data_IF_677028383589
#
_entry.id   IF_677028383589
#
_cell.length_a   1.000
_cell.length_b   1.000
_cell.length_c   1.000
_cell.angle_alpha   90.00
_cell.angle_beta   90.00
_cell.angle_gamma   90.00
#
_symmetry.space_group_name_H-M   'P 1'
#
loop_
_entity.id
_entity.type
_entity.pdbx_description
1 polymer ?
#
# COMPACT_ATOMS: atom_id res chain seq x y z
N UNK A 1 -2.57 -21.70 -28.81
CA UNK A 1 -3.68 -21.01 -28.34
C UNK A 1 -2.92 -20.42 -26.87
N UNK A 2 -2.16 -18.88 -26.58
CA UNK A 2 -1.66 -18.27 -25.35
C UNK A 2 -3.18 -19.19 -24.20
N UNK A 3 -2.17 -19.85 -23.44
CA UNK A 3 -2.74 -20.44 -22.25
C UNK A 3 -3.70 -18.83 -21.58
N UNK A 4 -5.24 -18.39 -21.32
CA UNK A 4 -5.33 -17.44 -20.28
C UNK A 4 -5.08 -17.65 -19.03
N UNK A 5 -4.09 -17.16 -18.29
CA UNK A 5 -3.61 -17.19 -17.23
C UNK A 5 -4.85 -16.64 -16.44
N UNK A 6 -5.68 -17.39 -15.91
CA UNK A 6 -6.55 -17.07 -14.79
C UNK A 6 -5.74 -16.49 -13.95
N UNK A 7 -6.14 -15.45 -13.55
CA UNK A 7 -6.09 -14.78 -11.98
C UNK A 7 -6.71 -15.35 -10.84
N UNK A 8 -7.16 -16.88 -11.01
CA UNK A 8 -7.63 -17.97 -9.62
C UNK A 8 -6.72 -18.57 -9.07
N UNK A 9 -6.38 -18.04 -7.80
CA UNK A 9 -5.66 -18.49 -6.87
C UNK A 9 -6.65 -19.77 -5.95
N UNK A 10 -5.64 -20.73 -6.13
CA UNK A 10 -5.74 -22.36 -5.67
C UNK A 10 -6.22 -21.80 -3.74
N UNK A 11 -7.03 -22.75 -3.09
CA UNK A 11 -6.86 -22.49 -1.77
C UNK A 11 -5.80 -22.47 -0.85
N UNK A 12 -4.91 -23.42 -0.87
CA UNK A 12 -3.47 -22.79 -0.31
C UNK A 12 -3.07 -21.47 -0.99
N UNK A 13 -2.91 -21.07 -2.05
CA UNK A 13 -2.71 -19.78 -2.57
C UNK A 13 -3.44 -18.58 -1.53
N UNK A 14 -4.54 -18.55 -1.25
CA UNK A 14 -5.92 -17.82 -0.51
C UNK A 14 -5.48 -17.85 0.64
N UNK A 15 -4.47 -18.79 1.52
CA UNK A 15 -4.34 -19.03 2.58
C UNK A 15 -3.18 -18.30 3.26
N UNK A 16 -2.40 -18.59 1.98
CA UNK A 16 -0.64 -17.83 2.08
C UNK A 16 -0.79 -16.64 1.99
N UNK A 17 -1.97 -15.70 0.54
CA UNK A 17 -1.97 -14.42 0.92
C UNK A 17 -2.82 -13.61 1.93
N UNK A 18 -3.49 -14.47 3.09
CA UNK A 18 -4.03 -13.66 4.29
C UNK A 18 -3.20 -14.25 5.41
N UNK A 19 -2.56 -14.99 5.30
CA UNK A 19 -0.79 -14.53 6.33
C UNK A 19 -0.20 -13.88 5.85
N UNK A 20 0.31 -13.52 4.67
CA UNK A 20 0.74 -12.39 3.86
C UNK A 20 0.71 -10.45 4.67
N UNK A 21 -0.99 -10.70 4.07
CA UNK A 21 -1.62 -9.15 4.33
C UNK A 21 -1.83 -9.32 6.17
N UNK A 22 -1.53 -10.53 6.97
CA UNK A 22 -1.56 -10.30 8.31
C UNK A 22 0.05 -9.50 8.50
N UNK A 23 1.27 -10.10 8.26
CA UNK A 23 2.02 -9.73 8.54
C UNK A 23 2.30 -7.86 7.86
N UNK A 24 1.64 -8.14 6.79
CA UNK A 24 2.09 -6.83 6.18
C UNK A 24 0.89 -5.53 6.86
N UNK A 25 -0.24 -5.85 7.62
CA UNK A 25 -0.99 -5.02 8.69
C UNK A 25 -0.04 -5.14 10.22
N UNK A 26 0.51 -6.05 10.38
CA UNK A 26 1.66 -5.87 11.50
C UNK A 26 2.33 -4.88 11.31
N UNK A 27 3.18 -4.99 10.19
CA UNK A 27 4.42 -3.71 10.33
C UNK A 27 3.43 -2.41 10.03
N UNK A 28 1.97 -2.43 9.52
CA UNK A 28 1.92 -0.74 9.33
C UNK A 28 1.14 -0.46 11.20
N UNK A 29 0.35 -1.39 11.77
CA UNK A 29 0.43 -1.14 13.09
C UNK A 29 1.42 -0.90 14.11
N UNK A 30 2.52 -1.45 14.21
CA UNK A 30 3.80 -1.14 14.26
C UNK A 30 4.71 -0.10 13.91
N UNK A 31 4.63 0.67 12.74
CA UNK A 31 5.08 1.74 12.17
C UNK A 31 4.46 2.85 12.47
N UNK A 32 2.87 2.72 12.61
CA UNK A 32 1.48 3.82 13.10
C UNK A 32 1.97 4.41 14.58
N UNK A 33 2.92 3.19 15.67
CA UNK A 33 2.96 3.51 16.78
C UNK A 33 4.36 3.91 17.15
N UNK A 34 5.09 3.89 15.79
CA UNK A 34 6.48 3.94 15.89
C UNK A 34 7.15 5.44 15.15
N UNK A 35 6.40 5.58 14.33
CA UNK A 35 6.61 6.87 13.49
C UNK A 35 6.64 8.26 14.21
N UNK A 36 7.85 8.82 14.36
CA UNK A 36 7.68 10.13 15.45
C UNK A 36 8.29 11.34 14.70
N UNK A 37 8.26 12.81 15.23
CA UNK A 37 9.26 13.31 14.68
C UNK A 37 10.73 13.35 15.02
N UNK A 38 11.78 13.41 14.22
CA UNK A 38 13.14 13.26 14.48
C UNK A 38 13.87 11.88 14.26
N UNK A 39 12.68 10.78 13.39
CA UNK A 39 13.24 9.57 12.74
C UNK A 39 13.54 10.04 11.23
N UNK A 40 14.34 9.26 10.69
CA UNK A 40 14.48 9.29 9.37
C UNK A 40 13.86 8.16 8.52
N UNK A 41 13.49 8.30 7.39
CA UNK A 41 12.94 7.27 6.07
C UNK A 41 13.57 6.33 6.00
N UNK A 42 15.24 6.13 6.42
CA UNK A 42 15.89 5.31 6.73
C UNK A 42 15.97 4.34 7.71
N UNK A 43 15.20 5.00 8.95
CA UNK A 43 14.84 4.34 9.97
C UNK A 43 14.15 3.20 10.06
N UNK A 44 12.89 3.99 9.12
CA UNK A 44 11.74 3.51 8.69
C UNK A 44 11.66 1.89 7.92
N UNK A 45 12.83 2.45 6.97
CA UNK A 45 13.02 1.01 5.62
C UNK A 45 13.82 0.12 6.53
N UNK A 46 14.96 0.41 7.79
CA UNK A 46 15.60 -0.73 8.56
C UNK A 46 15.03 -1.34 9.37
N UNK A 47 13.59 -0.63 10.11
CA UNK A 47 12.89 -1.15 10.67
C UNK A 47 11.73 -2.23 9.95
N UNK A 48 11.34 -1.86 8.60
CA UNK A 48 10.30 -2.91 7.86
C UNK A 48 10.95 -3.88 7.80
N UNK A 49 12.56 -3.65 6.94
CA UNK A 49 13.18 -4.90 6.75
C UNK A 49 13.56 -5.91 7.19
N UNK A 50 13.82 -5.13 9.30
CA UNK A 50 13.90 -6.46 9.98
C UNK A 50 12.80 -6.63 10.21
N UNK A 51 11.38 -6.48 10.32
CA UNK A 51 10.06 -6.96 10.52
C UNK A 51 9.90 -8.45 9.56
N UNK A 52 10.11 -7.71 8.14
CA UNK A 52 10.01 -8.50 6.60
C UNK A 52 11.28 -10.27 7.31
N UNK A 53 11.97 -9.76 8.05
CA UNK A 53 13.02 -10.93 8.15
C UNK A 53 12.63 -11.82 9.01
N UNK A 54 12.37 -10.82 10.29
CA UNK A 54 11.30 -11.77 11.65
C UNK A 54 10.27 -13.01 10.55
N UNK A 55 8.93 -12.14 10.16
CA UNK A 55 8.59 -12.50 9.32
C UNK A 55 8.77 -14.11 8.34
N UNK A 56 9.99 -14.21 8.25
CA UNK A 56 10.32 -14.81 6.98
C UNK A 56 9.83 -14.27 5.47
N UNK A 57 8.99 -13.35 5.47
CA UNK A 57 8.59 -12.91 4.20
C UNK A 57 9.73 -12.28 3.27
N UNK A 58 9.22 -12.04 2.17
CA UNK A 58 9.99 -11.90 1.17
C UNK A 58 10.15 -10.49 0.75
N UNK A 59 11.01 -9.70 1.10
CA UNK A 59 11.09 -8.12 0.41
C UNK A 59 11.19 -7.74 -1.04
N UNK A 60 9.71 -7.60 -1.55
CA UNK A 60 9.47 -7.90 -2.96
C UNK A 60 10.45 -7.05 -3.69
N UNK A 61 10.29 -5.51 -3.41
CA UNK A 61 10.96 -4.59 -3.68
C UNK A 61 12.46 -4.74 -3.93
N UNK A 62 13.47 -5.43 -3.36
CA UNK A 62 14.27 -5.96 -3.41
C UNK A 62 14.81 -6.66 -4.64
N UNK A 63 13.63 -7.81 -5.13
CA UNK A 63 13.86 -8.61 -5.93
C UNK A 63 14.08 -8.41 -7.21
N UNK A 64 14.50 -9.07 -8.44
CA UNK A 64 14.79 -9.05 -9.85
C UNK A 64 13.20 -8.14 -10.57
N UNK A 65 11.96 -8.62 -10.14
CA UNK A 65 11.09 -8.02 -10.73
C UNK A 65 11.07 -6.34 -10.68
N UNK A 66 11.47 -5.86 -9.38
CA UNK A 66 11.05 -4.36 -9.19
C UNK A 66 12.76 -3.83 -9.04
N UNK A 67 13.73 -4.32 -8.45
CA UNK A 67 15.12 -3.61 -8.03
C UNK A 67 14.81 -1.86 -7.54
N UNK A 68 13.81 -2.05 -6.54
CA UNK A 68 14.40 -0.60 -6.04
C UNK A 68 14.99 -0.77 -4.69
N UNK A 69 14.97 0.44 -4.10
CA UNK A 69 16.70 1.02 -3.44
C UNK A 69 16.11 0.68 -1.98
N UNK A 70 14.82 0.20 -1.74
CA UNK A 70 14.87 -0.48 -0.26
C UNK A 70 13.46 -1.07 -0.30
N UNK A 71 13.39 -1.76 0.99
CA UNK A 71 12.46 -2.84 1.33
C UNK A 71 11.05 -1.85 1.69
N UNK A 72 10.33 -0.45 1.82
CA UNK A 72 9.20 0.26 1.50
C UNK A 72 9.72 1.40 0.73
N UNK A 73 8.52 1.72 0.08
CA UNK A 73 8.05 3.34 -0.71
C UNK A 73 7.77 4.35 0.92
N UNK A 74 8.72 5.41 1.17
CA UNK A 74 7.83 6.36 1.83
C UNK A 74 7.99 7.82 1.29
N UNK A 75 6.67 7.95 1.05
CA UNK A 75 6.69 9.58 0.33
C UNK A 75 6.29 10.21 0.91
N UNK A 76 6.98 11.50 1.13
CA UNK A 76 6.55 12.69 2.49
C UNK A 76 6.37 14.01 1.85
N UNK A 77 4.95 14.86 2.31
CA UNK A 77 4.46 15.79 1.94
C UNK A 77 3.86 15.90 0.49
N UNK A 78 4.62 16.69 -0.41
CA UNK A 78 4.59 16.65 -1.63
C UNK A 78 5.11 15.32 -2.72
N UNK A 79 5.58 14.55 -2.29
CA UNK A 79 6.07 12.96 -2.84
C UNK A 79 4.45 12.00 -3.15
N UNK A 80 4.32 11.96 -4.37
CA UNK A 80 2.97 11.61 -4.53
C UNK A 80 3.06 9.74 -4.26
N UNK A 81 4.08 9.13 -4.67
CA UNK A 81 3.95 7.54 -4.96
C UNK A 81 5.58 7.14 -5.14
N UNK A 82 5.79 5.84 -4.66
CA UNK A 82 6.84 5.37 -4.67
C UNK A 82 8.74 6.11 -4.52
N UNK A 83 8.64 6.60 -4.03
CA UNK A 83 9.78 7.76 -3.45
C UNK A 83 10.76 6.86 -2.53
N UNK A 84 11.54 6.85 -2.34
CA UNK A 84 12.77 5.76 -1.99
C UNK A 84 13.29 6.25 -0.64
N UNK A 85 13.30 5.76 0.18
CA UNK A 85 13.34 5.89 1.18
C UNK A 85 14.85 7.09 1.50
N UNK A 86 14.91 7.87 2.07
CA UNK A 86 16.38 9.16 2.27
C UNK A 86 17.10 9.39 3.79
N UNK A 87 17.63 10.09 3.96
CA UNK A 87 18.23 10.66 5.13
C UNK A 87 17.29 11.57 5.83
N UNK A 88 16.08 11.97 4.86
CA UNK A 88 14.77 13.29 5.39
C UNK A 88 14.61 12.65 7.11
N UNK A 89 14.27 13.23 7.52
CA UNK A 89 14.31 13.40 9.01
C UNK A 89 12.72 14.37 8.89
N UNK A 90 11.94 13.71 9.72
CA UNK A 90 10.40 13.77 9.67
C UNK A 90 10.46 15.03 10.90
N UNK A 91 9.64 15.80 10.63
CA UNK A 91 8.97 16.70 11.26
C UNK A 91 7.58 16.29 11.63
N UNK A 92 7.21 16.97 13.06
CA UNK A 92 5.67 17.23 13.43
C UNK A 92 4.48 17.71 12.23
N UNK A 93 3.75 17.23 11.73
CA UNK A 93 2.96 17.83 11.07
C UNK A 93 3.15 17.29 9.53
N UNK A 94 4.04 16.62 8.99
CA UNK A 94 4.23 15.99 7.65
C UNK A 94 3.62 14.88 7.89
N UNK A 95 3.22 15.10 6.45
CA UNK A 95 1.91 14.10 5.46
C UNK A 95 2.76 12.84 5.07
N UNK A 96 2.96 11.69 5.13
CA UNK A 96 3.96 10.48 5.03
C UNK A 96 2.94 9.54 4.61
N UNK A 97 3.08 8.83 3.38
CA UNK A 97 2.66 7.96 3.19
C UNK A 97 3.51 6.77 3.03
N UNK A 98 3.37 5.29 3.23
CA UNK A 98 4.13 4.17 3.57
C UNK A 98 3.76 2.67 2.71
N UNK A 99 4.01 3.03 1.81
CA UNK A 99 3.70 1.72 0.51
C UNK A 99 4.75 0.50 0.90
N UNK A 100 3.93 -0.50 0.44
CA UNK A 100 4.88 -2.15 1.08
C UNK A 100 4.51 -2.85 0.15
N UNK A 101 4.91 -4.04 -0.30
CA UNK A 101 4.84 -5.04 -0.69
C UNK A 101 5.65 -5.80 -0.24
N UNK A 102 4.93 -7.11 -0.17
CA UNK A 102 5.52 -8.63 0.60
C UNK A 102 5.50 -9.48 0.32
N UNK A 103 6.34 -10.57 0.28
CA UNK A 103 5.84 -12.15 -0.55
C UNK A 103 6.04 -13.04 0.53
N UNK A 104 5.14 -14.29 0.61
CA UNK A 104 4.96 -15.38 1.72
C UNK A 104 4.69 -16.34 1.12
N UNK A 105 5.43 -17.77 0.76
CA UNK A 105 5.20 -18.92 0.08
C UNK A 105 4.99 -18.25 -1.47
N UNK A 106 5.59 -17.19 -1.96
CA UNK A 106 5.24 -17.21 -3.52
C UNK A 106 4.11 -16.22 -3.88
N UNK A 107 3.20 -16.42 -2.78
CA UNK A 107 2.30 -15.10 -2.82
C UNK A 107 2.23 -13.33 -2.63
N UNK A 108 1.87 -12.66 -3.10
CA UNK A 108 2.46 -11.35 -2.85
C UNK A 108 1.09 -10.18 -2.05
N UNK A 109 1.29 -9.42 -1.15
CA UNK A 109 0.06 -8.94 -0.96
C UNK A 109 0.73 -6.93 -1.03
N UNK A 110 -0.17 -6.49 -0.98
CA UNK A 110 -0.10 -5.01 -1.59
C UNK A 110 -0.76 -4.39 -0.79
N UNK A 111 -0.21 -2.91 0.34
CA UNK A 111 -1.33 -2.07 0.41
C UNK A 111 -0.46 -0.68 1.01
N UNK A 112 -1.25 0.49 1.26
CA UNK A 112 -0.14 1.86 2.07
C UNK A 112 -0.99 1.81 2.55
N UNK A 113 -0.16 2.84 3.51
CA UNK A 113 -1.24 3.85 4.38
C UNK A 113 -0.52 5.18 4.78
N UNK A 114 -1.50 6.33 4.92
CA UNK A 114 -0.95 8.04 5.18
C UNK A 114 -1.35 8.47 6.39
N UNK A 115 -0.58 8.86 7.58
CA UNK A 115 -0.54 9.83 8.40
C UNK A 115 0.16 10.61 7.88
N UNK A 116 -0.49 11.36 9.81
CA UNK A 116 0.55 12.94 9.75
C UNK A 116 1.16 12.78 11.37
N UNK A 117 2.69 12.73 11.28
CA UNK A 117 3.75 13.05 11.77
C UNK A 117 3.36 13.80 13.35
N UNK A 118 3.12 13.01 14.33
CA UNK A 118 2.98 13.90 15.89
C UNK A 118 1.81 14.41 16.33
N UNK A 119 0.65 14.81 15.02
CA UNK A 119 -0.31 15.66 15.19
C UNK A 119 -1.49 15.11 14.67
N UNK A 120 -2.59 14.81 14.95
CA UNK A 120 -4.10 14.67 14.69
C UNK A 120 -4.15 15.56 13.23
N UNK A 121 -4.63 15.22 12.65
CA UNK A 121 -4.77 15.68 10.92
C UNK A 121 -6.06 16.55 11.14
N UNK A 122 -5.68 17.65 10.64
CA UNK A 122 -6.77 18.47 10.68
C UNK A 122 -6.75 19.33 8.94
N UNK A 123 -8.36 20.06 8.71
CA UNK A 123 -7.97 21.16 8.07
C UNK A 123 -7.85 20.54 6.36
N UNK A 124 -7.32 20.47 5.61
CA UNK A 124 -7.19 20.32 4.46
C UNK A 124 -6.38 18.62 4.52
N UNK A 125 -5.22 18.06 5.84
CA UNK A 125 -4.64 16.88 5.55
C UNK A 125 -6.10 16.17 5.74
N UNK A 126 -7.13 16.54 7.19
CA UNK A 126 -7.68 15.28 7.17
C UNK A 126 -8.74 15.23 6.33
N UNK A 127 -9.43 16.02 5.73
CA UNK A 127 -9.86 16.31 4.41
C UNK A 127 -9.61 14.98 3.48
N UNK A 128 -8.53 14.95 3.11
CA UNK A 128 -8.10 14.44 2.05
C UNK A 128 -7.42 12.84 2.87
N UNK A 129 -7.11 12.56 3.85
CA UNK A 129 -6.80 11.41 4.55
C UNK A 129 -8.32 10.46 4.65
N UNK A 130 -9.25 11.50 5.14
CA UNK A 130 -10.70 10.94 5.33
C UNK A 130 -11.57 10.41 4.23
N UNK A 131 -11.50 11.44 3.05
CA UNK A 131 -11.96 10.95 1.81
C UNK A 131 -11.17 9.96 1.23
N UNK A 132 -9.72 9.80 1.18
CA UNK A 132 -9.38 8.47 0.34
C UNK A 132 -9.49 7.17 1.35
N UNK A 133 -9.52 7.40 1.84
CA UNK A 133 -10.07 5.74 3.22
C UNK A 133 -11.40 5.80 2.76
N UNK A 134 -12.61 6.57 2.67
CA UNK A 134 -13.71 6.59 2.38
C UNK A 134 -13.74 5.84 0.95
N UNK A 135 -13.07 6.13 -0.12
CA UNK A 135 -12.60 6.07 -1.27
C UNK A 135 -12.54 4.05 -2.08
N UNK A 136 -11.34 4.19 -0.81
CA UNK A 136 -11.07 3.00 -0.74
C UNK A 136 -11.87 1.62 -0.01
N UNK A 137 -12.43 2.19 0.84
CA UNK A 137 -14.20 1.15 0.86
C UNK A 137 -14.66 1.01 0.25
N UNK A 138 -15.29 2.42 -0.50
CA UNK A 138 -16.32 2.39 -1.49
C UNK A 138 -15.80 0.89 -2.72
N UNK A 139 -14.77 1.00 -3.18
CA UNK A 139 -14.09 0.46 -4.20
C UNK A 139 -13.79 -1.21 -3.38
N UNK A 140 -13.52 -1.25 -2.37
CA UNK A 140 -14.41 -3.24 -1.70
C UNK A 140 -15.74 -2.90 -1.76
N UNK A 141 -16.53 -2.22 -1.20
CA UNK A 141 -18.16 -2.93 -0.96
C UNK A 141 -18.21 -3.05 -2.37
N UNK A 142 -18.27 -2.29 -3.74
CA UNK A 142 -18.13 -2.50 -5.13
C UNK A 142 -17.90 -3.94 -5.37
N UNK A 143 -17.16 -5.13 -4.82
CA UNK A 143 -17.10 -6.41 -5.06
C UNK A 143 -18.06 -7.01 -4.23
N UNK A 144 -18.96 -7.45 -5.26
CA UNK A 144 -20.38 -7.87 -5.34
C UNK A 144 -20.73 -9.20 -5.80
N UNK A 145 -19.48 -9.31 -5.81
CA UNK A 145 -19.24 -11.18 -6.07
C UNK A 145 -18.62 -11.58 -7.55
N UNK A 146 -19.02 -12.84 -8.23
CA UNK A 146 -19.10 -13.48 -9.27
C UNK A 146 -19.95 -11.98 -10.69
N UNK A 147 -18.81 -11.74 -11.24
CA UNK A 147 -19.05 -10.75 -12.36
C UNK A 147 -19.01 -8.92 -12.38
N UNK A 148 -18.44 -8.83 -11.00
CA UNK A 148 -17.85 -7.30 -10.22
C UNK A 148 -16.53 -7.57 -11.84
N UNK A 149 -16.52 -5.97 -12.18
CA UNK A 149 -15.64 -5.62 -13.27
C UNK A 149 -14.01 -5.07 -12.40
N UNK A 150 -13.32 -5.04 -12.37
CA UNK A 150 -12.48 -3.79 -12.79
C UNK A 150 -13.63 -2.10 -12.75
N UNK A 151 -13.49 -1.74 -13.32
CA UNK A 151 -14.25 -0.73 -13.74
C UNK A 151 -15.48 -0.15 -12.96
N UNK A 152 -15.98 -1.15 -12.27
CA UNK A 152 -16.96 -1.28 -10.86
C UNK A 152 -16.59 -0.50 -9.75
N UNK A 153 -15.26 -1.16 -9.47
CA UNK A 153 -14.22 -0.57 -8.19
C UNK A 153 -13.68 0.53 -8.65
N UNK A 154 -13.22 0.58 -9.61
CA UNK A 154 -12.82 2.25 -10.44
C UNK A 154 -13.82 3.51 -10.24
N UNK A 155 -15.21 2.76 -10.35
CA UNK A 155 -15.94 3.95 -10.77
C UNK A 155 -16.45 4.36 -9.77
N UNK A 156 -16.68 3.12 -8.76
CA UNK A 156 -16.61 3.54 -6.94
C UNK A 156 -16.12 4.37 -6.24
N UNK A 157 -14.33 4.65 -6.65
CA UNK A 157 -13.74 5.13 -5.92
C UNK A 157 -13.84 6.42 -6.56
N UNK A 158 -14.20 6.50 -8.10
CA UNK A 158 -14.10 7.76 -8.43
C UNK A 158 -14.72 9.30 -7.86
N UNK A 159 -16.05 8.16 -7.70
CA UNK A 159 -17.36 8.75 -7.33
C UNK A 159 -17.14 9.40 -5.88
N UNK A 160 -16.88 8.48 -4.91
CA UNK A 160 -16.29 9.05 -3.35
C UNK A 160 -15.25 10.77 -3.69
N UNK A 161 -14.14 10.18 -4.50
CA UNK A 161 -12.85 11.51 -4.63
C UNK A 161 -13.70 12.76 -5.34
N UNK A 162 -14.47 12.40 -6.44
CA UNK A 162 -15.30 13.93 -7.11
C UNK A 162 -15.83 14.53 -6.34
N UNK A 163 -16.90 13.56 -5.32
CA UNK A 163 -17.28 14.18 -4.27
C UNK A 163 -16.79 15.21 -3.39
N UNK A 164 -15.35 14.73 -2.80
CA UNK A 164 -14.62 15.61 -2.12
C UNK A 164 -14.16 16.10 -2.92
N UNK A 165 -14.12 16.77 -4.33
CA UNK A 165 -13.18 17.60 -4.89
C UNK A 165 -11.82 17.42 -5.15
N UNK A 166 -11.16 16.29 -4.82
CA UNK A 166 -10.31 15.83 -4.91
C UNK A 166 -9.62 15.49 -6.55
N UNK A 167 -8.21 15.75 -6.77
CA UNK A 167 -7.53 15.49 -7.69
C UNK A 167 -7.45 13.88 -8.01
N UNK A 168 -7.64 13.03 -9.01
CA UNK A 168 -7.51 11.96 -9.30
C UNK A 168 -6.15 11.75 -10.05
N UNK A 169 -5.47 10.92 -9.87
CA UNK A 169 -4.26 10.47 -11.26
C UNK A 169 -4.56 9.57 -12.14
N UNK A 170 -4.67 9.61 -13.01
CA UNK A 170 -5.57 8.74 -13.82
C UNK A 170 -4.36 7.86 -14.22
N UNK A 171 -2.92 8.21 -14.46
CA UNK A 171 -1.96 7.64 -15.06
C UNK A 171 -1.59 6.39 -14.09
N UNK A 172 -2.08 6.36 -13.23
CA UNK A 172 -1.49 5.20 -12.00
C UNK A 172 -2.79 4.67 -12.04
N UNK A 173 -2.83 3.25 -12.17
CA UNK A 173 -4.07 2.43 -12.06
C UNK A 173 -4.03 1.14 -11.14
N UNK A 174 -4.85 0.77 -10.40
CA UNK A 174 -4.77 -0.48 -9.25
C UNK A 174 -4.96 -1.76 -10.24
N UNK A 175 -4.59 -2.28 -9.78
CA UNK A 175 -3.88 -3.64 -10.42
C UNK A 175 -4.24 -4.81 -9.23
N UNK A 176 -4.50 -6.01 -10.00
CA UNK A 176 -4.27 -7.55 -8.80
C UNK A 176 -3.14 -7.96 -8.60
N UNK A 177 -3.09 -8.87 -7.28
CA UNK A 177 -1.66 -9.24 -6.96
C UNK A 177 -1.59 -10.88 -6.80
N UNK A 178 -0.65 -11.47 -6.92
CA UNK A 178 -0.62 -13.15 -6.57
C UNK A 178 1.31 -13.61 -6.56
N UNK A 179 0.84 -14.17 -7.92
CA UNK A 179 2.23 -14.76 -8.00
C UNK A 179 3.89 -13.45 -8.07
N UNK A 180 2.83 -12.46 -9.07
CA UNK A 180 3.70 -11.36 -9.69
C UNK A 180 3.09 -9.81 -8.51
N UNK A 181 3.89 -9.04 -9.05
CA UNK A 181 3.48 -7.95 -7.74
C UNK A 181 2.21 -7.07 -8.66
N UNK A 182 2.37 -7.40 -9.94
CA UNK A 182 1.75 -6.78 -10.74
C UNK A 182 0.64 -7.91 -11.97
N UNK A 183 -0.49 -8.19 -11.11
CA UNK A 183 -0.93 -9.13 -11.54
C UNK A 183 -2.23 -8.82 -12.55
N UNK A 184 -2.55 -9.32 -13.84
CA UNK A 184 -3.81 -8.79 -14.78
C UNK A 184 -5.02 -10.05 -15.15
#
# INVERSE_FOLDING_TARGET
>A
MPTLITGEKTPQQMKDMRECGRMLATIYDELRQRVTAGMSELDVNEFVAGRIRDFGAEATYLTDEVKFPGVICVSTNEQLVHSFPTDYVFEKGDVVSFDLVIGYHGMKTDSAFTMVVDEEPRGAKKHLLHATEQSLYAGIDAISGEGTRVGDISAAIEAVLKKAKLGIIRELVGHGVGLEMHQY
#
